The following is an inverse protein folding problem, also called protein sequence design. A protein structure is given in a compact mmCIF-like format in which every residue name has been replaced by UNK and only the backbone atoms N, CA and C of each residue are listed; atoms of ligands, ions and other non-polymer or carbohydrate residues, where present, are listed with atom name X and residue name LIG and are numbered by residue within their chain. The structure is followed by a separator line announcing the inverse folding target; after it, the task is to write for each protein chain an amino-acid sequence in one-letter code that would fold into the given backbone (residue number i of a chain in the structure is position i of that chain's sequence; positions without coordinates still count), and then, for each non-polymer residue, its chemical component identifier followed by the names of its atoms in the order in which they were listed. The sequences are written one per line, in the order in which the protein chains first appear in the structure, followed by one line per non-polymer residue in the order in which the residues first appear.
data_IF_254267744188
#
_entry.id   IF_254267744188
#
_cell.length_a   1.000
_cell.length_b   1.000
_cell.length_c   1.000
_cell.angle_alpha   90.00
_cell.angle_beta   90.00
_cell.angle_gamma   90.00
#
_symmetry.space_group_name_H-M   'P 1'
#
loop_
_entity.id
_entity.type
_entity.pdbx_description
1 polymer ?
#
# COMPACT_ATOMS: atom_id res chain seq x y z
N UNK A 1 14.35 26.46 45.82
CA UNK A 1 14.45 27.47 44.90
C UNK A 1 14.93 26.98 43.89
N UNK A 2 14.75 26.53 42.80
CA UNK A 2 15.14 26.02 41.45
C UNK A 2 15.95 27.18 40.72
N UNK A 3 17.28 27.17 40.11
CA UNK A 3 17.77 28.07 39.26
C UNK A 3 16.51 27.67 37.96
N UNK A 4 16.54 29.28 37.26
CA UNK A 4 16.24 29.13 36.06
C UNK A 4 17.05 28.85 34.85
N UNK A 5 16.72 27.72 34.02
CA UNK A 5 17.50 27.72 33.10
C UNK A 5 17.36 27.86 32.30
N UNK A 6 18.38 28.47 31.41
CA UNK A 6 18.77 29.16 30.14
C UNK A 6 18.30 27.97 29.19
N UNK A 7 17.51 28.65 28.08
CA UNK A 7 16.79 28.50 26.79
C UNK A 7 18.22 27.85 25.86
N UNK A 8 19.47 28.77 26.08
CA UNK A 8 20.79 27.90 25.29
C UNK A 8 21.51 26.77 25.70
N UNK A 9 21.27 27.14 27.20
CA UNK A 9 21.60 25.39 28.20
C UNK A 9 20.89 24.61 27.67
N UNK A 10 19.64 24.81 27.75
CA UNK A 10 18.64 23.44 27.30
C UNK A 10 18.87 23.28 26.05
N UNK A 11 19.06 24.02 24.81
CA UNK A 11 19.46 23.49 23.66
C UNK A 11 20.51 22.64 23.36
N UNK A 12 21.25 23.15 24.48
CA UNK A 12 22.55 22.48 24.24
C UNK A 12 22.79 21.34 24.66
N UNK A 13 21.79 21.18 25.95
CA UNK A 13 22.32 19.87 26.68
C UNK A 13 21.38 18.67 25.82
N UNK A 14 20.49 18.94 25.01
CA UNK A 14 19.71 18.07 24.54
C UNK A 14 19.43 17.58 23.12
N UNK A 15 21.05 18.03 23.09
CA UNK A 15 21.54 17.46 21.54
C UNK A 15 21.55 18.06 20.52
N UNK A 16 21.61 19.50 20.78
CA UNK A 16 21.65 20.60 20.37
C UNK A 16 20.06 21.32 19.17
N UNK A 17 19.29 21.23 19.95
CA UNK A 17 18.19 21.86 19.51
C UNK A 17 18.11 22.97 18.95
N UNK A 18 17.27 23.27 17.65
CA UNK A 18 17.31 24.81 16.98
C UNK A 18 16.54 25.53 17.74
N UNK A 19 17.47 26.50 18.53
CA UNK A 19 17.26 27.34 19.60
C UNK A 19 15.52 28.38 19.18
N UNK A 20 15.70 28.77 17.55
CA UNK A 20 14.64 29.38 17.29
C UNK A 20 12.67 28.84 17.41
N UNK A 21 12.91 27.30 17.15
CA UNK A 21 12.00 26.22 17.21
C UNK A 21 11.30 26.23 18.27
N UNK A 22 12.55 26.20 19.29
CA UNK A 22 12.06 25.69 20.53
C UNK A 22 11.60 27.18 21.62
N UNK A 23 12.18 28.29 21.17
CA UNK A 23 11.39 29.49 21.55
C UNK A 23 9.90 29.53 20.96
N UNK A 24 10.16 29.61 19.85
CA UNK A 24 8.71 29.52 19.36
C UNK A 24 7.86 28.94 19.74
N UNK A 25 7.68 27.91 19.81
CA UNK A 25 6.49 26.43 20.44
C UNK A 25 6.63 27.11 21.86
N UNK A 26 7.52 27.12 22.64
CA UNK A 26 7.37 28.01 24.31
C UNK A 26 6.49 28.86 24.26
N UNK A 27 6.67 30.09 23.09
CA UNK A 27 5.68 31.40 23.13
C UNK A 27 4.56 30.85 22.49
N UNK A 28 4.25 29.78 21.80
CA UNK A 28 3.21 29.38 21.85
C UNK A 28 2.25 28.65 22.14
N UNK A 29 2.89 27.96 23.43
CA UNK A 29 2.07 27.33 24.28
C UNK A 29 2.29 28.16 25.59
N UNK A 30 2.34 29.35 25.63
CA UNK A 30 2.20 30.60 26.70
C UNK A 30 3.51 30.85 27.80
N UNK A 31 4.63 29.09 27.50
CA UNK A 31 5.32 29.89 28.08
C UNK A 31 6.37 30.85 28.28
N UNK A 32 6.60 31.80 29.14
CA UNK A 32 7.79 32.71 29.15
C UNK A 32 9.24 32.41 29.19
N UNK A 33 9.87 32.70 27.90
CA UNK A 33 11.57 32.85 27.71
C UNK A 33 11.69 33.73 28.25
N UNK A 34 11.87 34.66 28.86
CA UNK A 34 12.49 36.40 29.50
C UNK A 34 13.15 36.36 30.18
N UNK A 35 12.71 35.31 31.31
CA UNK A 35 13.28 35.10 32.89
C UNK A 35 13.99 33.70 33.03
N UNK A 36 14.38 33.40 31.86
CA UNK A 36 14.69 31.70 31.62
C UNK A 36 13.20 31.03 31.65
N UNK A 37 13.79 29.42 31.62
CA UNK A 37 12.99 28.49 31.69
C UNK A 37 12.50 28.09 32.57
N UNK A 38 11.03 28.14 33.03
CA UNK A 38 10.68 27.62 34.06
C UNK A 38 10.23 26.41 34.54
N UNK A 39 10.84 25.03 35.37
CA UNK A 39 10.31 23.68 35.44
C UNK A 39 9.56 23.65 34.66
N UNK A 40 8.31 23.81 34.59
CA UNK A 40 7.50 23.55 34.24
C UNK A 40 7.42 23.56 32.26
N UNK A 41 8.00 24.97 31.77
CA UNK A 41 8.48 24.57 30.63
C UNK A 41 9.56 23.67 30.24
N UNK A 42 10.32 23.94 30.90
CA UNK A 42 11.56 22.49 30.49
C UNK A 42 10.65 20.88 30.31
N UNK A 43 9.77 20.88 31.68
CA UNK A 43 9.31 19.46 30.99
C UNK A 43 8.57 19.22 29.98
N UNK A 44 7.96 20.31 30.11
CA UNK A 44 6.99 20.12 28.52
C UNK A 44 8.01 20.32 27.11
N UNK A 45 9.18 21.59 27.09
CA UNK A 45 9.67 21.03 26.50
C UNK A 45 10.14 19.69 26.07
N UNK A 46 10.39 19.03 27.09
CA UNK A 46 11.38 17.71 27.02
C UNK A 46 10.53 16.94 26.54
N UNK A 47 9.28 17.08 27.10
CA UNK A 47 8.39 15.76 26.04
C UNK A 47 8.09 16.16 24.97
N UNK A 48 8.08 17.54 24.21
CA UNK A 48 7.61 17.38 22.69
C UNK A 48 9.31 17.40 21.67
N UNK A 49 10.40 18.02 22.18
CA UNK A 49 11.34 18.16 21.49
C UNK A 49 12.42 16.67 22.02
N UNK A 50 12.54 16.36 22.84
CA UNK A 50 12.95 15.16 23.67
C UNK A 50 12.30 13.87 23.93
N UNK A 51 11.45 13.61 22.36
CA UNK A 51 11.04 12.31 22.35
C UNK A 51 12.01 11.49 22.54
N UNK A 52 11.57 10.38 23.93
CA UNK A 52 12.25 9.17 23.69
C UNK A 52 13.13 8.11 22.81
N UNK A 53 14.21 8.48 21.84
CA UNK A 53 14.92 8.21 20.92
C UNK A 53 14.62 6.27 21.96
N UNK A 54 14.03 5.61 21.74
CA UNK A 54 14.33 4.05 21.75
C UNK A 54 16.14 4.00 21.50
N UNK A 55 16.45 3.61 22.93
CA UNK A 55 17.83 3.30 23.02
C UNK A 55 18.83 2.66 21.56
N UNK A 56 18.94 3.37 20.80
CA UNK A 56 19.61 3.34 19.83
C UNK A 56 20.88 2.81 19.90
N UNK A 57 21.45 1.13 20.33
CA UNK A 57 22.95 0.64 20.57
C UNK A 57 23.21 0.77 19.12
N UNK A 58 24.60 0.82 19.32
CA UNK A 58 25.71 1.70 18.48
C UNK A 58 25.56 1.49 16.96
N UNK A 59 25.63 2.21 16.01
CA UNK A 59 26.03 2.13 14.77
C UNK A 59 27.57 1.47 14.63
N UNK A 60 27.39 0.27 13.44
CA UNK A 60 28.60 -0.48 13.14
C UNK A 60 29.78 0.76 13.22
N UNK A 61 30.88 0.72 13.93
CA UNK A 61 31.92 1.22 13.68
C UNK A 61 32.73 0.06 13.02
N UNK A 62 33.09 0.61 11.82
CA UNK A 62 33.74 -0.65 10.81
C UNK A 62 35.15 -0.65 11.27
N UNK A 63 35.36 -2.02 11.75
CA UNK A 63 36.56 -2.43 12.22
C UNK A 63 37.65 -2.51 11.46
N UNK A 64 38.54 -1.46 10.81
CA UNK A 64 40.08 -1.42 10.33
C UNK A 64 41.17 -2.29 10.92
N UNK A 65 41.21 -3.50 11.03
CA UNK A 65 42.06 -4.24 11.06
C UNK A 65 43.62 -3.79 10.74
N UNK A 66 44.08 -2.97 12.19
CA UNK A 66 45.51 -3.23 11.66
C UNK A 66 46.37 -4.19 11.92
N UNK A 67 47.09 -4.93 11.45
CA UNK A 67 47.80 -6.32 11.84
C UNK A 67 49.32 -5.61 12.14
N UNK A 68 49.20 -5.38 13.84
CA UNK A 68 50.57 -4.97 14.44
C UNK A 68 51.09 -5.75 14.70
N UNK A 69 52.19 -6.69 14.60
CA UNK A 69 53.01 -7.48 15.09
C UNK A 69 53.82 -6.88 16.12
N UNK A 70 54.23 -7.99 17.11
CA UNK A 70 54.84 -7.68 18.03
C UNK A 70 54.85 -6.86 19.64
N UNK A 71 54.73 -7.86 20.60
CA UNK A 71 54.85 -7.29 21.93
C UNK A 71 56.48 -7.46 22.30
N UNK A 72 57.54 -6.25 23.17
CA UNK A 72 58.75 -6.84 23.00
C UNK A 72 58.52 -6.16 24.65
N UNK A 73 59.28 -7.16 25.19
CA UNK A 73 60.46 -7.27 26.24
C UNK A 73 59.78 -7.50 27.81
N UNK A 74 59.99 -8.10 28.45
CA UNK A 74 59.72 -8.63 29.57
C UNK A 74 60.03 -8.04 30.54
N UNK A 75 59.41 -7.95 32.47
CA UNK A 75 60.03 -7.94 34.02
C UNK A 75 59.16 -8.47 34.12
N UNK A 76 59.87 -9.62 35.24
CA UNK A 76 59.60 -10.43 36.52
C UNK A 76 59.84 -9.68 37.26
N UNK A 77 59.58 -9.75 38.64
CA UNK A 77 57.98 -10.16 38.95
C UNK A 77 57.24 -9.57 40.19
N UNK A 78 56.32 -9.36 40.81
CA UNK A 78 55.40 -9.23 41.95
C UNK A 78 53.77 -10.31 42.03
N UNK A 79 54.48 -11.18 42.64
CA UNK A 79 52.58 -11.84 42.89
C UNK A 79 51.85 -11.76 43.90
N UNK A 80 51.91 -10.44 44.30
CA UNK A 80 50.80 -9.53 44.98
C UNK A 80 49.52 -9.33 43.75
N UNK A 81 48.57 -9.41 44.03
CA UNK A 81 47.19 -8.63 43.19
C UNK A 81 47.13 -9.63 41.88
N UNK A 82 47.53 -11.10 41.69
CA UNK A 82 47.15 -11.73 40.72
C UNK A 82 45.66 -12.13 40.43
N UNK A 83 44.86 -11.51 39.72
CA UNK A 83 43.22 -11.67 39.33
C UNK A 83 44.15 -12.85 38.38
N UNK A 84 43.93 -14.50 38.25
CA UNK A 84 44.34 -15.45 37.48
C UNK A 84 42.84 -14.86 36.51
N UNK A 85 42.66 -15.06 35.40
CA UNK A 85 41.22 -14.91 34.40
C UNK A 85 41.69 -16.30 33.76
N UNK A 86 40.54 -16.75 34.35
CA UNK A 86 40.14 -18.60 33.84
C UNK A 86 39.86 -18.50 32.52
N UNK A 87 39.32 -17.28 31.35
CA UNK A 87 39.36 -16.86 30.33
C UNK A 87 40.15 -17.73 29.61
N UNK A 88 41.92 -17.29 29.85
CA UNK A 88 43.12 -18.20 28.76
C UNK A 88 42.70 -19.59 29.32
N UNK A 89 41.53 -20.01 30.23
CA UNK A 89 41.99 -21.71 30.45
C UNK A 89 41.02 -22.16 28.82
N UNK A 90 40.17 -21.78 27.92
CA UNK A 90 39.14 -22.12 27.49
C UNK A 90 39.66 -21.79 25.80
N UNK A 91 39.85 -22.88 25.24
CA UNK A 91 39.87 -23.04 23.65
C UNK A 91 38.47 -22.38 22.63
N UNK A 92 37.06 -22.70 23.57
CA UNK A 92 36.37 -22.09 22.85
C UNK A 92 35.64 -20.61 23.49
N UNK A 93 35.63 -19.45 22.47
CA UNK A 93 34.40 -18.19 22.98
C UNK A 93 33.19 -19.14 22.91
N UNK A 94 32.49 -18.88 24.37
CA UNK A 94 31.05 -19.17 24.22
C UNK A 94 30.57 -17.76 23.53
N UNK A 95 29.27 -18.02 22.51
CA UNK A 95 28.45 -17.14 22.15
C UNK A 95 27.35 -17.01 23.61
N UNK A 96 27.75 -15.94 24.28
CA UNK A 96 26.84 -15.62 25.31
C UNK A 96 25.31 -15.08 24.77
N UNK A 97 24.39 -15.70 24.37
CA UNK A 97 23.02 -15.16 24.13
C UNK A 97 22.57 -14.88 25.97
N UNK A 98 22.03 -13.88 26.55
CA UNK A 98 21.88 -13.36 27.68
C UNK A 98 20.86 -14.26 28.52
N UNK A 99 19.64 -14.64 27.20
CA UNK A 99 18.45 -15.46 27.37
C UNK A 99 18.10 -16.11 26.24
N UNK A 100 18.72 -17.30 25.94
CA UNK A 100 19.05 -18.11 24.51
C UNK A 100 17.21 -18.33 24.48
N UNK A 101 16.61 -18.58 25.67
CA UNK A 101 15.31 -19.21 25.62
C UNK A 101 14.67 -18.06 25.23
N UNK A 102 14.16 -16.77 25.61
CA UNK A 102 13.46 -15.31 25.57
C UNK A 102 13.56 -15.31 23.93
N UNK A 103 14.97 -15.40 23.06
CA UNK A 103 15.02 -15.36 21.69
C UNK A 103 14.47 -16.13 20.99
N UNK A 104 14.28 -17.99 21.50
CA UNK A 104 13.71 -19.04 20.60
C UNK A 104 12.33 -18.66 21.17
N UNK A 105 11.50 -18.10 21.90
CA UNK A 105 9.97 -18.23 22.16
C UNK A 105 9.87 -17.17 21.22
N UNK A 106 10.58 -15.67 20.77
CA UNK A 106 10.44 -14.67 19.91
C UNK A 106 10.00 -14.94 18.47
N UNK A 107 11.58 -16.38 18.04
CA UNK A 107 11.73 -16.63 17.20
C UNK A 107 10.10 -17.46 16.85
N UNK A 108 9.78 -18.66 17.68
CA UNK A 108 8.41 -19.09 17.87
C UNK A 108 7.32 -18.41 17.34
N UNK A 109 6.92 -17.58 17.93
CA UNK A 109 5.47 -16.51 17.95
C UNK A 109 6.14 -15.78 16.86
N UNK A 110 7.03 -15.65 16.18
CA UNK A 110 7.15 -14.64 14.98
C UNK A 110 7.39 -15.40 13.57
N UNK A 111 7.28 -16.89 13.77
CA UNK A 111 7.04 -18.16 12.53
C UNK A 111 5.46 -18.23 12.64
N UNK A 112 4.79 -18.49 14.19
CA UNK A 112 3.85 -18.48 13.65
C UNK A 112 2.74 -17.33 13.38
N UNK A 113 3.16 -15.90 13.32
CA UNK A 113 2.82 -14.90 13.15
C UNK A 113 2.86 -15.01 11.70
N UNK A 114 3.93 -15.20 11.03
CA UNK A 114 4.22 -15.27 9.72
C UNK A 114 3.36 -16.34 9.23
N UNK A 115 3.42 -17.81 9.79
CA UNK A 115 2.14 -18.99 8.94
C UNK A 115 1.17 -18.42 8.81
N UNK A 116 0.46 -18.34 10.07
CA UNK A 116 -0.79 -17.40 9.79
C UNK A 116 -0.96 -16.64 8.94
N UNK A 117 -0.64 -15.68 8.65
CA UNK A 117 -0.79 -14.52 7.77
C UNK A 117 -0.40 -15.15 5.88
N UNK A 118 0.58 -16.30 5.84
CA UNK A 118 0.50 -16.96 4.86
C UNK A 118 -0.53 -17.69 4.64
N UNK A 119 -1.15 -18.37 5.51
CA UNK A 119 -2.70 -18.89 5.72
C UNK A 119 -3.53 -18.24 4.67
N UNK A 120 -4.23 -16.92 5.64
CA UNK A 120 -4.75 -15.82 5.55
C UNK A 120 -4.68 -15.25 4.03
N UNK A 121 -3.46 -15.14 3.29
CA UNK A 121 -3.27 -14.72 2.49
C UNK A 121 -3.29 -15.26 0.80
N UNK A 122 -3.40 -16.88 1.13
CA UNK A 122 -3.77 -17.78 0.59
C UNK A 122 -5.01 -18.33 0.44
N UNK A 123 -6.18 -18.05 1.41
CA UNK A 123 -7.17 -18.19 1.53
C UNK A 123 -8.13 -17.00 0.69
N UNK A 124 -7.37 -15.72 0.82
CA UNK A 124 -8.07 -14.45 -0.14
C UNK A 124 -8.02 -14.47 -1.21
N UNK A 125 -6.59 -15.06 -1.67
CA UNK A 125 -5.96 -15.35 -3.29
C UNK A 125 -7.27 -16.13 -3.53
N UNK A 126 -7.55 -18.15 -3.02
CA UNK A 126 -8.35 -18.53 -3.50
C UNK A 126 -9.80 -18.14 -3.57
N UNK A 127 -10.65 -17.42 -2.68
CA UNK A 127 -11.44 -16.53 -2.63
C UNK A 127 -11.79 -15.42 -3.62
N UNK A 128 -10.64 -14.66 -4.36
CA UNK A 128 -10.64 -14.41 -5.38
C UNK A 128 -10.52 -15.29 -6.31
N UNK A 129 -9.95 -15.81 -6.79
CA UNK A 129 -9.92 -16.55 -7.90
C UNK A 129 -11.11 -17.30 -8.39
N UNK A 130 -11.90 -18.01 -7.01
CA UNK A 130 -13.28 -18.45 -7.46
C UNK A 130 -14.30 -17.68 -7.53
N UNK A 131 -14.13 -16.42 -7.43
CA UNK A 131 -14.68 -15.01 -7.30
C UNK A 131 -14.98 -14.45 -9.08
N UNK A 132 -13.83 -15.09 -9.87
CA UNK A 132 -13.31 -14.31 -11.04
C UNK A 132 -13.85 -15.95 -11.58
N UNK A 133 -13.29 -16.63 -11.52
CA UNK A 133 -14.42 -17.85 -12.25
C UNK A 133 -15.74 -17.41 -12.38
N UNK A 134 -16.43 -17.34 -10.89
CA UNK A 134 -17.75 -17.12 -11.22
C UNK A 134 -18.36 -16.06 -11.86
N UNK A 135 -17.47 -14.89 -12.23
CA UNK A 135 -18.03 -13.73 -12.71
C UNK A 135 -17.60 -13.65 -14.59
N UNK A 136 -16.72 -14.54 -14.34
CA UNK A 136 -16.76 -15.48 -15.81
C UNK A 136 -17.91 -16.30 -16.79
N UNK A 137 -17.85 -17.03 -15.76
CA UNK A 137 -19.25 -17.75 -16.43
C UNK A 137 -20.58 -16.83 -16.13
N UNK A 138 -20.75 -16.22 -15.62
CA UNK A 138 -21.99 -15.32 -15.50
C UNK A 138 -21.96 -14.47 -16.79
N UNK A 139 -20.86 -13.88 -17.42
CA UNK A 139 -20.70 -12.94 -18.40
C UNK A 139 -21.02 -13.85 -19.43
N UNK A 140 -20.15 -14.89 -19.38
CA UNK A 140 -20.26 -15.82 -20.47
C UNK A 140 -21.75 -16.51 -21.02
N UNK A 141 -22.58 -16.75 -20.27
CA UNK A 141 -23.67 -16.97 -20.40
C UNK A 141 -24.64 -15.95 -20.54
N UNK A 142 -24.34 -14.71 -20.28
CA UNK A 142 -24.99 -13.34 -20.50
C UNK A 142 -24.42 -12.93 -22.04
N UNK A 143 -23.63 -13.22 -22.35
CA UNK A 143 -23.17 -12.65 -24.17
C UNK A 143 -23.91 -14.25 -24.64
N UNK A 144 -24.30 -15.12 -24.28
CA UNK A 144 -24.88 -16.41 -25.56
C UNK A 144 -26.42 -15.97 -25.29
N UNK A 145 -26.86 -15.49 -24.24
CA UNK A 145 -28.18 -14.92 -24.64
C UNK A 145 -28.34 -13.71 -25.38
N UNK A 146 -27.48 -12.92 -25.33
CA UNK A 146 -27.83 -11.57 -25.83
C UNK A 146 -27.52 -11.84 -27.42
N UNK A 147 -26.85 -13.21 -27.57
CA UNK A 147 -26.18 -13.43 -29.15
C UNK A 147 -27.90 -14.13 -30.06
N UNK A 148 -28.23 -14.89 -28.67
CA UNK A 148 -29.45 -15.29 -29.38
C UNK A 148 -30.63 -14.24 -29.33
N UNK A 149 -30.87 -13.39 -28.25
CA UNK A 149 -31.53 -12.22 -28.64
C UNK A 149 -31.26 -11.15 -29.76
N UNK A 150 -29.90 -11.53 -30.45
CA UNK A 150 -29.53 -10.74 -31.84
C UNK A 150 -29.93 -11.40 -32.71
N UNK A 151 -30.14 -12.44 -32.63
CA UNK A 151 -30.59 -13.53 -33.98
C UNK A 151 -31.97 -13.23 -34.08
N UNK A 152 -32.81 -13.40 -32.66
CA UNK A 152 -33.81 -13.38 -33.34
C UNK A 152 -34.67 -12.08 -33.41
N UNK A 153 -33.95 -11.01 -32.95
CA UNK A 153 -34.70 -9.54 -33.67
C UNK A 153 -34.13 -9.74 -35.25
N UNK A 154 -32.65 -9.70 -35.57
CA UNK A 154 -32.72 -9.56 -37.13
C UNK A 154 -33.63 -10.63 -37.74
N UNK A 155 -34.30 -11.95 -37.15
CA UNK A 155 -35.34 -12.41 -38.05
C UNK A 155 -36.22 -11.92 -37.90
N UNK A 156 -36.86 -11.21 -37.00
CA UNK A 156 -37.85 -10.26 -36.43
C UNK A 156 -38.15 -9.54 -37.59
N UNK A 157 -36.75 -8.75 -37.80
CA UNK A 157 -36.86 -7.36 -38.68
C UNK A 157 -36.65 -7.88 -40.03
N UNK A 158 -36.43 -8.75 -40.55
CA UNK A 158 -36.34 -9.23 -41.68
C UNK A 158 -37.87 -9.69 -42.48
N UNK A 159 -38.66 -10.14 -41.56
CA UNK A 159 -39.87 -10.67 -41.64
C UNK A 159 -40.80 -9.88 -42.12
N UNK A 160 -40.72 -8.23 -40.64
CA UNK A 160 -41.56 -7.00 -41.07
C UNK A 160 -40.63 -6.75 -42.32
N UNK A 161 -39.86 -6.56 -42.60
CA UNK A 161 -39.06 -5.83 -43.67
C UNK A 161 -40.05 -6.34 -45.34
N UNK A 162 -39.86 -7.96 -45.50
CA UNK A 162 -40.24 -8.62 -46.29
C UNK A 162 -42.15 -8.01 -46.58
N UNK A 163 -42.86 -8.52 -45.20
CA UNK A 163 -43.89 -7.97 -45.52
C UNK A 163 -44.39 -6.71 -45.94
N UNK A 164 -43.82 -5.66 -45.13
CA UNK A 164 -43.93 -4.47 -45.47
C UNK A 164 -43.56 -4.30 -47.15
N UNK A 165 -42.61 -4.65 -47.86
CA UNK A 165 -42.55 -4.40 -48.90
C UNK A 165 -43.40 -5.10 -49.98
N UNK A 166 -44.14 -6.53 -49.19
CA UNK A 166 -45.03 -6.99 -49.92
C UNK A 166 -45.94 -6.51 -49.83
N UNK A 167 -46.75 -5.69 -49.09
CA UNK A 167 -48.12 -4.49 -48.75
C UNK A 167 -47.44 -3.65 -49.73
N UNK A 168 -46.62 -3.05 -49.78
CA UNK A 168 -46.03 -1.67 -50.27
C UNK A 168 -46.14 -1.90 -52.23
N UNK A 169 -46.25 -3.24 -52.39
CA UNK A 169 -45.79 -3.90 -53.88
C UNK A 169 -47.13 -4.04 -54.08
N UNK A 170 -48.03 -4.88 -53.53
CA UNK A 170 -49.63 -4.56 -53.40
C UNK A 170 -50.42 -3.70 -54.14
N UNK A 171 -49.96 -2.66 -53.00
CA UNK A 171 -50.55 -0.97 -53.27
C UNK A 171 -50.34 -0.36 -54.34
N UNK A 172 -48.84 -0.41 -54.84
CA UNK A 172 -48.09 0.22 -55.84
C UNK A 172 -49.39 -0.35 -56.81
N UNK A 173 -48.81 -1.95 -57.48
CA UNK A 173 -50.02 -2.33 -58.43
C UNK A 173 -51.39 -2.42 -58.08
N UNK A 174 -52.22 -2.39 -57.28
CA UNK A 174 -53.73 -1.76 -57.12
C UNK A 174 -53.58 -0.28 -57.66
N UNK A 175 -52.57 0.75 -57.21
CA UNK A 175 -52.57 2.33 -57.61
C UNK A 175 -52.53 2.36 -59.50
N UNK A 176 -51.65 1.14 -59.92
CA UNK A 176 -51.57 1.21 -61.07
C UNK A 176 -52.33 0.80 -62.07
N UNK A 177 -53.24 -0.31 -61.31
CA UNK A 177 -54.85 -0.88 -62.00
C UNK A 177 -55.78 0.41 -62.34
N UNK A 178 -56.05 0.88 -61.09
CA UNK A 178 -56.71 2.09 -60.61
C UNK A 178 -56.41 3.70 -61.90
N UNK A 179 -55.20 3.56 -62.34
CA UNK A 179 -54.56 4.63 -63.18
C UNK A 179 -54.54 4.15 -64.72
N UNK A 180 -54.56 2.68 -64.71
CA UNK A 180 -55.28 2.16 -65.83
C UNK A 180 -56.24 2.59 -66.39
N UNK A 181 -57.25 2.04 -65.59
CA UNK A 181 -58.80 2.19 -65.84
C UNK A 181 -59.39 3.36 -66.16
N UNK A 182 -58.63 4.53 -65.14
CA UNK A 182 -58.97 5.79 -65.67
C UNK A 182 -58.35 6.55 -66.71
N UNK A 183 -57.74 5.65 -67.78
CA UNK A 183 -57.17 6.70 -68.58
C UNK A 183 -57.80 5.28 -70.19
N UNK A 184 -58.77 4.27 -69.84
CA UNK A 184 -59.46 3.95 -71.08
C UNK A 184 -60.96 4.45 -71.56
N UNK A 185 -60.81 5.62 -71.33
CA UNK A 185 -62.44 6.83 -71.94
C UNK A 185 -61.73 7.69 -72.92
N UNK A 186 -61.31 7.35 -74.06
CA UNK A 186 -61.47 7.59 -75.52
C UNK A 186 -62.21 6.77 -76.38
N UNK A 187 -63.42 6.88 -76.71
CA UNK A 187 -64.02 6.13 -77.38
C UNK A 187 -63.58 6.94 -78.76
N UNK A 188 -62.88 5.32 -79.44
CA UNK A 188 -62.76 5.63 -80.99
C UNK A 188 -63.86 5.07 -81.76
N UNK A 189 -64.86 6.67 -81.80
CA UNK A 189 -65.77 6.67 -82.40
C UNK A 189 -65.85 8.33 -82.97
N UNK A 190 -64.82 8.66 -84.27
CA UNK A 190 -64.93 9.43 -84.90
C UNK A 190 -64.02 9.20 -86.30
N UNK A 191 -64.91 8.98 -87.48
CA UNK A 191 -64.80 9.00 -88.64
C UNK A 191 -65.34 8.08 -89.33
N UNK A 192 -66.97 8.18 -89.75
CA UNK A 192 -67.76 8.28 -90.68
C UNK A 192 -67.20 9.77 -92.01
N UNK A 193 -66.43 9.24 -92.94
CA UNK A 193 -65.59 10.03 -94.07
C UNK A 193 -66.17 9.32 -95.43
#
# INVERSE_FOLDING_TARGET
MTEPVSLHSFCKENGNLPKTSVRRWLNDNGYSTSNGLSPAAVEAATAQFCRPVATSKPIVGGLTIHTGNHCTSIDLPNYQGMTIDLAQFRDSEALVIDDPLAVAEQFLQTADLIQGALADDIAAREQRLQATKQAQSKIAAKAQELALEQRLYRLQTSQLDAAQTDETKSLADALGTLKALGKSTEPDTAAAG
#
